data_IF_012960347971
#
_entry.id   IF_012960347971
#
_cell.length_a   1.000
_cell.length_b   1.000
_cell.length_c   1.000
_cell.angle_alpha   90.00
_cell.angle_beta   90.00
_cell.angle_gamma   90.00
#
_symmetry.space_group_name_H-M   'P 1'
#
loop_
_entity.id
_entity.type
_entity.pdbx_description
1 polymer ?
#
# COMPACT_ATOMS: atom_id res chain seq x y z
N UNK A 1 34.89 -15.48 -24.62
CA UNK A 1 34.99 -14.41 -24.81
C UNK A 1 33.93 -13.73 -23.90
N UNK A 2 33.74 -12.95 -22.51
CA UNK A 2 32.77 -12.86 -22.05
C UNK A 2 32.98 -11.04 -21.60
N UNK A 3 31.90 -10.24 -21.73
CA UNK A 3 31.85 -8.56 -21.54
C UNK A 3 31.04 -8.89 -20.09
N UNK A 4 31.23 -8.10 -18.97
CA UNK A 4 30.72 -7.70 -17.73
C UNK A 4 29.86 -6.17 -18.25
N UNK A 5 28.76 -6.04 -18.04
CA UNK A 5 28.09 -5.00 -18.20
C UNK A 5 27.57 -4.46 -16.06
N UNK A 6 28.66 -3.48 -15.79
CA UNK A 6 28.15 -2.49 -14.48
C UNK A 6 27.07 -1.74 -15.39
N UNK A 7 25.72 -1.29 -13.82
CA UNK A 7 25.21 -0.26 -13.81
C UNK A 7 25.54 0.71 -12.41
N UNK A 8 25.82 2.15 -12.65
CA UNK A 8 26.53 2.63 -11.02
C UNK A 8 25.19 3.66 -11.13
N UNK A 9 24.73 4.51 -9.86
CA UNK A 9 23.49 4.89 -10.05
C UNK A 9 24.44 6.42 -8.86
N UNK A 10 24.06 7.24 -9.98
CA UNK A 10 24.87 8.06 -9.15
C UNK A 10 24.15 9.39 -8.78
N UNK A 11 24.43 10.50 -7.93
CA UNK A 11 23.49 11.39 -7.44
C UNK A 11 23.54 12.49 -8.42
N UNK A 12 22.29 12.88 -8.72
CA UNK A 12 21.50 13.70 -9.49
C UNK A 12 21.83 15.23 -9.76
N UNK A 13 22.20 15.88 -8.41
CA UNK A 13 23.09 17.08 -8.05
C UNK A 13 24.91 16.96 -8.25
N UNK A 14 25.42 16.19 -7.74
CA UNK A 14 26.72 15.68 -7.83
C UNK A 14 27.28 14.01 -8.19
N UNK A 15 27.55 14.61 -9.76
CA UNK A 15 27.53 13.09 -11.16
C UNK A 15 28.50 11.84 -10.42
N UNK A 16 29.54 12.61 -9.93
CA UNK A 16 30.98 12.17 -9.23
C UNK A 16 31.02 11.78 -7.73
N UNK A 17 29.92 11.37 -7.34
CA UNK A 17 29.62 10.85 -5.89
C UNK A 17 28.81 9.64 -6.75
N UNK A 18 28.34 8.54 -5.61
CA UNK A 18 27.37 7.51 -5.96
C UNK A 18 25.91 8.25 -5.24
N UNK A 19 25.23 7.89 -5.56
CA UNK A 19 23.60 7.73 -5.13
C UNK A 19 23.69 6.64 -3.88
N UNK A 20 23.23 6.84 -2.69
CA UNK A 20 23.30 5.78 -1.80
C UNK A 20 21.27 5.48 -1.69
N UNK A 21 20.76 6.95 -1.78
CA UNK A 21 19.06 6.75 -1.65
C UNK A 21 18.12 7.59 -2.43
N UNK A 22 17.51 7.40 -2.69
CA UNK A 22 16.28 7.78 -3.25
C UNK A 22 15.41 8.61 -2.28
N UNK A 23 14.89 10.15 -3.29
CA UNK A 23 14.30 10.90 -2.48
C UNK A 23 13.00 11.07 -2.94
N UNK A 24 12.05 10.78 -2.56
CA UNK A 24 10.25 10.94 -3.51
C UNK A 24 9.46 12.52 -2.82
N UNK A 25 9.27 13.72 -3.32
CA UNK A 25 9.00 14.56 -2.93
C UNK A 25 7.85 15.27 -3.81
N UNK A 26 7.02 16.50 -3.32
CA UNK A 26 5.84 17.16 -4.40
C UNK A 26 5.92 18.11 -3.96
N UNK A 27 5.94 18.81 -5.35
CA UNK A 27 6.25 20.39 -5.30
C UNK A 27 4.56 21.08 -6.65
N UNK A 28 3.76 21.66 -5.96
CA UNK A 28 3.05 22.58 -7.13
C UNK A 28 1.88 21.12 -7.62
N UNK A 29 1.82 20.19 -6.66
CA UNK A 29 1.28 19.09 -7.08
C UNK A 29 1.53 17.90 -8.13
N UNK A 30 3.24 18.15 -8.32
CA UNK A 30 4.04 17.22 -9.42
C UNK A 30 4.81 16.69 -8.78
N UNK A 31 4.81 15.17 -8.50
CA UNK A 31 5.73 14.24 -7.84
C UNK A 31 6.92 14.49 -8.88
N UNK A 32 8.25 14.31 -7.52
CA UNK A 32 9.67 14.14 -8.23
C UNK A 32 10.45 13.14 -7.77
N UNK A 33 11.14 12.87 -7.84
CA UNK A 33 12.05 11.83 -7.64
C UNK A 33 13.94 12.17 -7.48
N UNK A 34 14.73 12.11 -6.83
CA UNK A 34 16.09 12.20 -6.77
C UNK A 34 16.93 11.48 -6.17
N UNK A 35 17.93 11.08 -7.09
CA UNK A 35 18.67 10.03 -6.39
C UNK A 35 20.12 11.00 -5.94
N UNK A 36 20.19 11.06 -4.82
CA UNK A 36 21.48 11.12 -3.72
C UNK A 36 22.46 10.53 -3.28
N UNK A 37 23.22 10.92 -2.74
CA UNK A 37 24.43 10.56 -1.45
C UNK A 37 23.99 10.70 -0.73
N UNK A 38 24.04 9.95 0.75
CA UNK A 38 24.11 10.25 1.51
C UNK A 38 24.20 11.37 2.31
N UNK A 39 25.24 12.10 2.24
CA UNK A 39 25.85 13.71 2.31
C UNK A 39 24.19 14.83 1.90
N UNK A 40 24.22 14.39 0.64
CA UNK A 40 23.20 15.13 0.15
C UNK A 40 21.31 15.34 0.15
N UNK A 41 21.46 13.95 0.63
CA UNK A 41 20.12 13.08 1.11
C UNK A 41 20.01 14.18 2.83
N UNK A 42 20.75 14.24 3.30
CA UNK A 42 21.32 14.98 4.67
C UNK A 42 20.67 16.23 4.62
N UNK A 43 21.49 16.81 3.74
CA UNK A 43 21.18 18.18 3.45
C UNK A 43 19.78 18.82 2.61
N UNK A 44 19.38 17.81 1.99
CA UNK A 44 17.75 17.87 1.40
C UNK A 44 16.52 18.03 3.16
N UNK A 45 17.30 16.94 3.58
CA UNK A 45 16.37 16.95 4.63
C UNK A 45 16.23 17.87 5.99
N UNK A 46 17.56 18.63 5.84
CA UNK A 46 17.98 19.76 6.60
C UNK A 46 16.94 21.01 5.67
N UNK A 47 17.46 21.17 4.33
CA UNK A 47 17.09 22.55 4.04
C UNK A 47 14.98 22.36 3.76
N UNK A 48 14.53 21.29 4.03
CA UNK A 48 13.16 21.47 3.32
C UNK A 48 12.54 21.13 5.22
N UNK A 49 13.05 20.81 6.19
CA UNK A 49 12.54 20.93 7.69
C UNK A 49 11.92 22.14 7.96
N UNK A 50 12.35 23.18 7.76
CA UNK A 50 11.42 24.51 8.87
C UNK A 50 10.27 24.88 7.80
N UNK A 51 10.07 24.10 6.52
CA UNK A 51 8.82 24.38 6.02
C UNK A 51 7.89 23.41 6.19
N UNK A 52 8.62 21.71 6.57
CA UNK A 52 7.53 21.30 6.83
C UNK A 52 7.23 21.37 8.50
N UNK A 53 7.99 21.98 9.38
CA UNK A 53 7.60 22.21 10.75
C UNK A 53 6.69 23.00 10.43
N UNK A 54 6.76 24.33 9.70
CA UNK A 54 5.33 25.57 9.44
C UNK A 54 4.16 24.83 8.44
N UNK A 55 4.60 23.61 7.89
CA UNK A 55 3.18 23.38 7.03
C UNK A 55 2.26 22.38 8.13
N UNK A 56 1.08 22.39 6.99
CA UNK A 56 0.39 21.26 7.85
C UNK A 56 -0.41 19.95 6.65
N UNK A 57 -0.13 19.14 7.20
CA UNK A 57 -0.23 17.14 6.32
C UNK A 57 -1.12 17.87 5.44
N UNK A 58 -1.61 17.62 4.34
CA UNK A 58 -3.02 18.17 3.70
C UNK A 58 -3.59 16.53 2.91
N UNK A 59 -2.62 15.36 3.15
CA UNK A 59 -3.10 14.10 2.89
C UNK A 59 -1.96 12.91 3.05
N UNK A 60 -1.92 12.46 4.29
CA UNK A 60 -1.25 11.26 3.76
C UNK A 60 0.14 10.87 5.24
N UNK A 61 -0.93 10.10 6.13
CA UNK A 61 0.14 9.52 6.61
C UNK A 61 0.94 10.45 8.04
N UNK A 62 0.31 11.03 9.07
CA UNK A 62 1.04 10.78 10.57
C UNK A 62 1.53 9.15 10.84
N UNK A 63 3.12 9.52 10.91
CA UNK A 63 3.79 8.29 11.23
C UNK A 63 3.59 8.81 13.05
N UNK A 64 2.89 8.70 13.30
CA UNK A 64 3.04 8.55 15.04
C UNK A 64 3.75 7.49 15.63
N UNK A 65 4.84 7.94 16.12
CA UNK A 65 5.57 6.82 16.62
C UNK A 65 4.64 5.92 17.54
N UNK A 66 4.07 5.90 17.93
CA UNK A 66 3.09 5.07 19.15
C UNK A 66 1.62 4.36 18.33
N UNK A 67 1.83 4.51 16.44
CA UNK A 67 0.35 4.28 15.93
C UNK A 67 0.70 2.50 16.32
N UNK A 68 0.27 2.19 16.99
CA UNK A 68 -0.12 0.40 16.62
C UNK A 68 -0.43 -0.12 15.05
N UNK A 69 -0.31 -0.80 14.56
CA UNK A 69 -0.34 -0.88 13.45
C UNK A 69 -2.00 -1.42 12.99
N UNK A 70 -2.05 -0.23 12.17
CA UNK A 70 -3.58 -0.33 11.90
C UNK A 70 -3.98 -1.56 10.45
N UNK A 71 -4.15 -2.55 11.22
CA UNK A 71 -4.17 -3.85 10.48
C UNK A 71 -5.14 -3.58 9.36
N UNK A 72 -4.29 -4.07 8.34
CA UNK A 72 -4.87 -3.77 7.13
C UNK A 72 -6.05 -3.79 6.82
N UNK A 73 -6.87 -2.88 6.67
CA UNK A 73 -8.41 -2.86 6.05
C UNK A 73 -8.93 -5.10 5.89
N UNK A 74 -9.53 -5.15 6.47
CA UNK A 74 -9.97 -6.73 6.87
C UNK A 74 -10.15 -7.49 5.90
N UNK A 75 -9.44 -7.23 4.21
CA UNK A 75 -9.52 -7.88 3.15
C UNK A 75 -8.03 -7.71 2.67
N UNK A 76 -7.42 -7.76 2.96
CA UNK A 76 -5.78 -8.61 2.93
C UNK A 76 -6.28 -9.74 3.02
N UNK A 77 -5.89 -11.13 2.19
CA UNK A 77 -6.34 -12.67 2.31
C UNK A 77 -7.39 -13.09 1.46
N UNK A 78 -8.84 -12.53 1.42
CA UNK A 78 -10.24 -12.94 1.47
C UNK A 78 -9.90 -13.49 -0.14
N UNK A 79 -10.42 -14.76 -0.50
CA UNK A 79 -10.59 -15.79 -1.79
C UNK A 79 -11.59 -14.52 -2.66
N UNK A 80 -10.57 -13.21 -3.36
CA UNK A 80 -11.39 -12.67 -4.43
C UNK A 80 -12.23 -12.84 -5.42
N UNK A 81 -11.71 -14.40 -5.79
CA UNK A 81 -12.15 -15.58 -7.01
C UNK A 81 -13.44 -16.16 -6.35
N UNK A 82 -13.20 -16.15 -5.30
CA UNK A 82 -14.38 -17.27 -4.58
C UNK A 82 -15.68 -16.37 -4.05
N UNK A 83 -15.78 -15.25 -3.73
CA UNK A 83 -16.46 -14.05 -3.47
C UNK A 83 -17.28 -14.01 -4.63
N UNK A 84 -16.44 -13.90 -5.62
CA UNK A 84 -17.31 -13.17 -7.19
C UNK A 84 -17.84 -14.41 -7.69
N UNK A 85 -17.61 -15.43 -7.31
CA UNK A 85 -18.43 -16.74 -7.92
C UNK A 85 -19.81 -16.58 -7.59
N UNK A 86 -19.69 -16.81 -5.73
CA UNK A 86 -20.89 -16.50 -4.92
C UNK A 86 -21.60 -15.15 -5.23
N UNK A 87 -21.13 -14.11 -5.42
CA UNK A 87 -22.03 -12.99 -5.64
C UNK A 87 -22.36 -13.15 -7.27
N UNK A 88 -22.26 -13.40 -8.02
CA UNK A 88 -22.70 -13.67 -9.34
C UNK A 88 -23.90 -15.16 -8.96
N UNK A 89 -24.03 -15.80 -8.73
CA UNK A 89 -24.87 -16.61 -8.73
C UNK A 89 -25.69 -16.54 -7.43
N UNK A 90 -25.56 -15.47 -6.43
CA UNK A 90 -26.52 -14.77 -5.76
C UNK A 90 -27.32 -13.51 -6.41
N UNK A 91 -27.05 -12.90 -7.77
CA UNK A 91 -27.62 -11.95 -8.52
C UNK A 91 -26.53 -10.48 -8.02
N UNK A 92 -25.42 -10.50 -7.00
CA UNK A 92 -24.92 -9.34 -6.61
C UNK A 92 -24.06 -9.30 -8.28
N UNK A 93 -24.01 -7.40 -8.59
CA UNK A 93 -23.30 -7.14 -9.16
C UNK A 93 -21.68 -6.68 -8.63
N UNK A 94 -20.81 -7.73 -9.84
CA UNK A 94 -19.34 -7.37 -9.26
C UNK A 94 -18.71 -7.23 -10.26
N UNK A 95 -17.41 -6.64 -10.20
CA UNK A 95 -16.29 -6.30 -11.54
C UNK A 95 -15.81 -7.91 -11.42
N UNK A 96 -15.35 -8.12 -12.67
CA UNK A 96 -14.80 -9.19 -13.34
C UNK A 96 -13.21 -8.69 -12.86
N UNK A 97 -12.99 -7.56 -12.87
CA UNK A 97 -11.14 -7.03 -12.30
C UNK A 97 -11.43 -6.47 -11.22
N UNK A 98 -10.56 -6.12 -10.21
CA UNK A 98 -10.00 -5.00 -9.10
C UNK A 98 -10.84 -6.23 -7.98
N UNK A 99 -10.74 -4.64 -7.05
CA UNK A 99 -11.44 -4.74 -5.95
C UNK A 99 -13.32 -5.24 -5.77
N UNK A 100 -13.55 -6.13 -4.80
CA UNK A 100 -14.78 -6.46 -4.71
C UNK A 100 -15.21 -5.16 -4.21
N UNK A 101 -16.76 -5.25 -4.50
CA UNK A 101 -17.17 -4.31 -2.87
C UNK A 101 -17.38 -4.54 -1.78
N UNK A 102 -17.14 -3.35 -0.67
CA UNK A 102 -17.29 -3.84 0.59
C UNK A 102 -19.13 -4.25 0.92
N UNK A 103 -19.89 -4.25 0.20
CA UNK A 103 -21.10 -4.75 0.48
C UNK A 103 -21.21 -6.22 0.25
N UNK A 104 -20.77 -6.51 -1.20
CA UNK A 104 -20.56 -8.05 -1.45
C UNK A 104 -19.72 -8.88 -0.50
N UNK A 105 -18.53 -8.42 -0.53
CA UNK A 105 -17.57 -8.88 0.99
C UNK A 105 -18.42 -9.17 2.52
N UNK A 106 -19.51 -8.40 2.79
CA UNK A 106 -20.32 -8.53 4.07
C UNK A 106 -21.25 -9.50 3.67
N UNK A 107 -21.85 -9.91 2.74
CA UNK A 107 -23.00 -10.36 2.40
C UNK A 107 -22.20 -12.01 1.88
N UNK A 108 -20.88 -12.32 1.44
CA UNK A 108 -20.38 -13.13 1.32
C UNK A 108 -19.88 -13.79 2.91
N UNK A 109 -19.81 -13.04 3.63
CA UNK A 109 -19.22 -13.14 5.36
C UNK A 109 -20.38 -13.71 5.80
N UNK A 110 -21.36 -12.80 5.86
CA UNK A 110 -22.51 -13.46 6.48
C UNK A 110 -23.32 -15.27 5.77
N UNK A 111 -22.77 -15.32 5.00
CA UNK A 111 -23.47 -16.40 3.94
C UNK A 111 -22.72 -17.73 4.84
N UNK A 112 -21.15 -17.18 4.35
CA UNK A 112 -20.51 -18.02 4.78
C UNK A 112 -20.70 -18.79 6.62
N UNK A 113 -20.77 -17.75 7.14
CA UNK A 113 -21.01 -17.16 8.87
C UNK A 113 -22.33 -18.03 8.99
N UNK A 114 -23.23 -18.22 7.87
CA UNK A 114 -24.46 -19.17 8.56
C UNK A 114 -24.20 -20.36 8.50
N UNK A 115 -23.22 -20.52 7.61
CA UNK A 115 -23.33 -22.17 7.15
C UNK A 115 -22.77 -22.71 7.99
N UNK A 116 -21.99 -22.27 9.27
CA UNK A 116 -20.79 -22.97 9.67
C UNK A 116 -21.68 -22.96 11.33
N UNK A 117 -22.47 -22.30 11.31
CA UNK A 117 -24.08 -22.36 12.69
C UNK A 117 -24.85 -23.21 12.17
N UNK A 118 -25.18 -23.93 10.58
CA UNK A 118 -26.20 -25.07 10.07
C UNK A 118 -25.58 -26.70 10.42
N UNK A 119 -24.86 -26.82 10.72
CA UNK A 119 -23.86 -28.76 10.69
C UNK A 119 -23.58 -28.50 11.97
N UNK A 120 -23.89 -27.79 13.35
CA UNK A 120 -23.96 -28.42 14.58
C UNK A 120 -25.27 -28.81 15.14
N UNK A 121 -26.70 -28.44 14.83
CA UNK A 121 -27.42 -29.08 14.93
C UNK A 121 -28.24 -30.58 14.74
N UNK A 122 -27.35 -31.13 14.45
CA UNK A 122 -27.75 -32.82 13.86
C UNK A 122 -26.76 -33.52 14.41
N UNK A 123 -26.39 -34.27 15.96
CA UNK A 123 -25.69 -34.81 16.51
C UNK A 123 -25.99 -34.63 17.92
N UNK A 124 -27.13 -35.18 18.29
CA UNK A 124 -28.03 -35.77 19.20
C UNK A 124 -29.66 -36.55 19.00
N UNK A 125 -28.89 -37.85 18.49
CA UNK A 125 -30.00 -38.93 18.97
C UNK A 125 -28.92 -40.26 18.91
#
# INVERSE_FOLDING_TARGET
>A
MGKRISVEMFDDLEPELAADVTIEFAFEGVGYQIDLSSTNADRFRKEMAPWIQAATATAGREVRPDAKPRTPSGQAGLPRTEIRAWARANGYPVSDRGNVSAAVVRAWKSATAHDIRGEVACADE
#
